data_IF_950517548075
#
_entry.id   IF_950517548075
#
_cell.length_a   1.000
_cell.length_b   1.000
_cell.length_c   1.000
_cell.angle_alpha   90.00
_cell.angle_beta   90.00
_cell.angle_gamma   90.00
#
_symmetry.space_group_name_H-M   'P 1'
#
loop_
_entity.id
_entity.type
_entity.pdbx_description
1 polymer ?
#
# COMPACT_ATOMS: atom_id res chain seq x y z
N UNK A 1 11.06 -24.76 -0.42
CA UNK A 1 12.14 -25.89 0.72
C UNK A 1 13.70 -25.34 0.05
N UNK A 2 14.46 -25.94 1.51
CA UNK A 2 15.49 -26.10 1.67
C UNK A 2 16.68 -27.12 0.31
N UNK A 3 16.27 -27.66 -0.50
CA UNK A 3 16.96 -28.00 -1.70
C UNK A 3 16.95 -26.87 -2.78
N UNK A 4 16.30 -25.90 -2.94
CA UNK A 4 17.05 -24.86 -4.08
C UNK A 4 18.06 -23.92 -3.58
N UNK A 5 18.84 -23.56 -4.46
CA UNK A 5 19.70 -22.34 -4.19
C UNK A 5 19.72 -21.28 -3.48
N UNK A 6 17.98 -20.49 -3.36
CA UNK A 6 17.57 -19.31 -2.65
C UNK A 6 17.66 -20.22 -1.46
N UNK A 7 16.77 -21.35 -1.12
CA UNK A 7 16.46 -21.94 0.18
C UNK A 7 17.66 -22.09 1.02
N UNK A 8 18.58 -22.50 0.70
CA UNK A 8 20.35 -23.17 1.12
C UNK A 8 20.81 -21.58 1.66
N UNK A 9 20.76 -20.71 0.80
CA UNK A 9 21.55 -19.35 1.25
C UNK A 9 20.82 -18.52 2.23
N UNK A 10 19.31 -18.89 2.47
CA UNK A 10 18.41 -18.33 3.33
C UNK A 10 17.93 -19.01 4.63
N UNK A 11 18.82 -20.24 4.94
CA UNK A 11 19.01 -20.85 5.67
C UNK A 11 20.36 -21.16 6.38
N UNK A 12 21.67 -20.58 5.58
CA UNK A 12 22.26 -20.36 6.09
C UNK A 12 22.73 -18.40 6.97
N UNK A 13 21.70 -17.85 6.07
CA UNK A 13 21.60 -16.51 7.02
C UNK A 13 20.76 -16.12 8.51
N UNK A 14 19.52 -17.76 8.76
CA UNK A 14 18.56 -17.52 9.26
C UNK A 14 17.29 -16.78 9.29
N UNK A 15 17.19 -16.61 7.91
CA UNK A 15 15.72 -16.13 6.94
C UNK A 15 15.13 -16.96 6.75
N UNK A 16 14.00 -17.08 7.78
CA UNK A 16 12.69 -17.78 7.87
C UNK A 16 12.14 -17.24 7.17
N UNK A 17 11.24 -17.31 5.99
CA UNK A 17 10.29 -16.36 4.79
C UNK A 17 8.50 -17.16 5.27
N UNK A 18 9.13 -18.57 5.40
CA UNK A 18 7.80 -18.90 5.07
C UNK A 18 7.03 -19.02 7.02
N UNK A 19 6.32 -18.95 7.14
CA UNK A 19 5.38 -18.87 8.86
C UNK A 19 6.23 -17.63 9.00
N UNK A 20 6.79 -16.40 8.99
CA UNK A 20 7.38 -15.67 9.68
C UNK A 20 7.16 -14.14 9.10
N UNK A 21 6.98 -13.20 9.74
CA UNK A 21 7.08 -11.88 10.06
C UNK A 21 7.56 -11.35 8.75
N UNK A 22 8.75 -11.26 7.96
CA UNK A 22 9.55 -11.21 7.09
C UNK A 22 8.75 -11.59 5.80
N UNK A 23 8.17 -12.97 5.77
CA UNK A 23 7.14 -13.65 4.86
C UNK A 23 5.72 -12.88 4.90
N UNK A 24 5.47 -12.21 5.49
CA UNK A 24 4.08 -11.53 6.03
C UNK A 24 4.18 -10.47 5.04
N UNK A 25 5.36 -9.27 5.09
CA UNK A 25 5.32 -8.20 5.09
C UNK A 25 5.63 -8.48 3.23
N UNK A 26 6.74 -9.43 2.75
CA UNK A 26 6.58 -10.03 1.11
C UNK A 26 5.52 -10.16 0.60
N UNK A 27 4.57 -11.13 0.89
CA UNK A 27 3.74 -10.99 0.27
C UNK A 27 2.45 -10.40 0.58
N UNK A 28 2.60 -9.18 1.46
CA UNK A 28 1.85 -7.89 1.70
C UNK A 28 2.08 -6.95 0.31
N UNK A 29 3.68 -6.89 0.46
CA UNK A 29 3.73 -6.21 -0.58
C UNK A 29 4.12 -6.00 -2.08
N UNK A 30 3.91 -7.88 -2.38
CA UNK A 30 3.62 -7.95 -3.43
C UNK A 30 1.88 -7.74 -4.12
N UNK A 31 1.10 -8.00 -2.96
CA UNK A 31 -0.29 -8.13 -3.15
C UNK A 31 -0.78 -7.00 -3.66
N UNK A 32 -0.14 -5.98 -2.48
CA UNK A 32 -0.73 -4.62 -2.43
C UNK A 32 -0.01 -3.50 -3.80
N UNK A 33 1.32 -3.98 -4.06
CA UNK A 33 2.10 -3.34 -5.27
C UNK A 33 1.39 -2.88 -6.48
N UNK A 34 0.65 -3.63 -7.23
CA UNK A 34 -0.26 -3.62 -7.91
C UNK A 34 -0.96 -2.48 -8.26
N UNK A 35 -1.85 -2.42 -6.58
CA UNK A 35 -2.53 -1.17 -6.50
C UNK A 35 -2.10 -0.01 -6.38
N UNK A 36 -1.16 0.30 -5.71
CA UNK A 36 0.00 1.54 -5.79
C UNK A 36 0.08 2.25 -6.99
N UNK A 37 0.38 1.50 -8.11
CA UNK A 37 1.11 1.29 -9.60
C UNK A 37 -0.30 1.65 -10.49
N UNK A 38 -1.73 1.39 -10.22
CA UNK A 38 -2.46 1.77 -10.80
C UNK A 38 -2.99 2.83 -10.26
N UNK A 39 -3.05 3.13 -9.09
CA UNK A 39 -3.52 4.61 -8.74
C UNK A 39 -2.08 5.79 -9.71
N UNK A 40 -1.14 5.70 -9.73
CA UNK A 40 -0.01 6.19 -9.68
C UNK A 40 -0.11 6.75 -11.31
N UNK A 41 0.03 5.57 -12.04
CA UNK A 41 0.31 5.63 -13.73
C UNK A 41 -0.68 6.65 -14.35
N UNK A 42 -2.10 6.50 -14.12
CA UNK A 42 -2.95 7.67 -14.28
C UNK A 42 -2.61 9.19 -13.95
N UNK A 43 -1.67 9.12 -12.92
CA UNK A 43 -1.86 10.80 -12.30
C UNK A 43 -0.19 11.06 -13.09
N UNK A 44 0.20 10.39 -13.06
CA UNK A 44 1.24 10.86 -13.74
C UNK A 44 1.47 10.93 -15.62
N UNK A 45 0.75 10.25 -15.84
CA UNK A 45 0.02 10.37 -17.33
C UNK A 45 -0.32 11.88 -18.00
N UNK A 46 -1.21 12.08 -16.82
CA UNK A 46 -2.23 13.57 -16.64
C UNK A 46 -1.32 14.61 -16.78
N UNK A 47 -0.01 14.44 -16.01
CA UNK A 47 0.64 15.64 -15.57
C UNK A 47 1.72 15.90 -17.11
N UNK A 48 1.87 14.69 -17.69
CA UNK A 48 2.87 15.00 -18.90
C UNK A 48 4.36 15.33 -18.12
N UNK A 49 5.20 14.75 -18.80
CA UNK A 49 6.79 14.91 -18.66
C UNK A 49 7.43 16.48 -19.01
N UNK A 50 6.49 17.61 -19.24
CA UNK A 50 7.27 18.98 -19.74
C UNK A 50 7.89 18.90 -18.57
N UNK A 51 7.67 19.43 -17.26
CA UNK A 51 8.85 19.78 -16.51
C UNK A 51 9.74 18.65 -15.55
N UNK A 52 9.57 17.80 -16.32
CA UNK A 52 10.91 16.39 -15.99
C UNK A 52 11.68 17.28 -17.35
N UNK A 53 11.15 16.74 -18.44
CA UNK A 53 12.16 17.33 -19.62
C UNK A 53 12.98 18.76 -19.15
N UNK A 54 12.41 19.66 -18.76
CA UNK A 54 12.81 21.06 -19.02
C UNK A 54 13.73 20.95 -17.36
N UNK A 55 13.43 20.49 -16.55
CA UNK A 55 14.53 19.67 -15.40
C UNK A 55 15.50 19.13 -16.23
N UNK A 56 15.80 18.13 -16.93
CA UNK A 56 16.68 17.55 -17.39
C UNK A 56 18.04 18.85 -18.38
N UNK A 57 16.47 19.62 -18.89
CA UNK A 57 17.54 20.61 -20.26
C UNK A 57 18.48 21.93 -19.13
N UNK A 58 17.61 21.85 -17.91
CA UNK A 58 18.51 22.97 -17.25
C UNK A 58 19.53 22.07 -16.23
N UNK A 59 19.85 20.88 -16.86
CA UNK A 59 21.07 19.39 -16.27
C UNK A 59 20.97 19.23 -14.95
N UNK A 60 19.62 19.06 -15.10
CA UNK A 60 19.46 18.15 -13.17
C UNK A 60 19.35 16.45 -13.59
N UNK A 61 20.15 16.29 -12.82
CA UNK A 61 20.49 14.34 -12.56
C UNK A 61 18.86 13.71 -12.63
N UNK A 62 18.90 12.81 -12.98
CA UNK A 62 17.84 11.65 -12.66
C UNK A 62 17.33 11.85 -10.99
N UNK A 63 18.28 11.57 -10.57
CA UNK A 63 17.43 11.51 -8.99
C UNK A 63 16.78 12.88 -8.44
N UNK A 64 18.08 14.12 -8.75
CA UNK A 64 17.06 15.17 -8.54
C UNK A 64 16.22 15.91 -9.48
N UNK A 65 15.89 15.17 -10.34
CA UNK A 65 14.32 15.47 -11.01
C UNK A 65 13.74 14.59 -10.28
N UNK A 66 13.55 13.20 -9.87
CA UNK A 66 12.87 12.53 -9.61
C UNK A 66 12.51 13.30 -8.03
N UNK A 67 13.26 14.04 -7.31
CA UNK A 67 13.02 14.27 -5.69
C UNK A 67 12.79 15.52 -6.14
N UNK A 68 12.93 16.41 -6.95
CA UNK A 68 12.67 18.15 -6.90
C UNK A 68 11.04 18.51 -7.64
N UNK A 69 11.56 17.72 -8.76
CA UNK A 69 9.99 17.95 -9.46
C UNK A 69 9.08 16.99 -9.45
N UNK A 70 9.27 15.94 -9.77
CA UNK A 70 8.08 14.42 -9.98
C UNK A 70 7.63 14.14 -8.91
N UNK A 71 8.42 13.86 -7.63
CA UNK A 71 7.57 13.29 -6.31
C UNK A 71 7.08 14.65 -5.62
N UNK A 72 7.28 15.61 -5.61
CA UNK A 72 6.50 16.85 -5.06
C UNK A 72 5.04 16.81 -5.89
N UNK A 73 5.18 16.63 -7.19
CA UNK A 73 3.95 16.89 -7.86
C UNK A 73 3.48 15.78 -7.83
N UNK A 74 3.72 14.60 -7.91
CA UNK A 74 2.76 12.96 -7.68
C UNK A 74 2.35 12.83 -5.43
N UNK A 75 2.78 13.61 -4.96
CA UNK A 75 3.03 13.60 -3.37
C UNK A 75 1.34 13.26 -3.12
N UNK A 76 0.58 14.07 -3.57
CA UNK A 76 -0.69 13.69 -2.56
C UNK A 76 -1.51 12.41 -3.37
N UNK A 77 -1.11 11.86 -5.16
CA UNK A 77 -1.94 10.73 -5.35
C UNK A 77 -0.74 9.53 -5.10
N UNK A 78 0.47 9.62 -4.94
CA UNK A 78 1.13 8.75 -3.68
C UNK A 78 0.35 8.41 -2.41
N UNK A 79 0.14 9.69 -1.66
CA UNK A 79 -0.84 9.30 -0.12
C UNK A 79 -2.05 8.69 -0.34
N UNK A 80 -2.92 9.36 -1.45
CA UNK A 80 -3.93 8.54 -1.92
C UNK A 80 -3.32 7.05 -1.78
N UNK A 81 -2.92 6.81 -2.82
CA UNK A 81 -2.52 5.09 -3.34
C UNK A 81 -1.68 4.40 -2.11
N UNK A 82 -1.07 4.95 -1.02
CA UNK A 82 -1.04 4.82 0.44
C UNK A 82 -2.40 4.22 0.87
N UNK A 83 -2.53 5.30 1.06
CA UNK A 83 -4.12 4.73 1.83
C UNK A 83 -5.01 3.91 1.67
N UNK A 84 -4.87 3.59 0.22
CA UNK A 84 -5.78 2.97 -0.88
C UNK A 84 -5.56 1.33 -0.49
N UNK A 85 -3.87 1.13 -0.22
CA UNK A 85 -2.87 0.09 -0.38
C UNK A 85 -3.37 -0.17 0.97
N UNK A 86 -3.22 0.58 2.09
CA UNK A 86 -3.50 -0.16 3.43
C UNK A 86 -4.63 -0.47 3.46
N UNK A 87 -5.67 -0.01 3.59
CA UNK A 87 -7.46 -0.36 3.89
C UNK A 87 -7.43 -1.77 2.88
N UNK A 88 -6.66 -1.49 1.82
CA UNK A 88 -6.43 -3.08 0.96
C UNK A 88 -5.98 -4.47 2.42
N UNK A 89 -4.68 -4.08 2.42
CA UNK A 89 -3.54 -4.93 3.48
C UNK A 89 -4.66 -5.26 4.75
N UNK A 90 -5.38 -4.40 5.26
CA UNK A 90 -6.13 -4.55 6.83
C UNK A 90 -7.13 -5.60 6.36
N UNK A 91 -7.32 -5.76 5.26
CA UNK A 91 -8.52 -6.65 5.06
C UNK A 91 -7.98 -8.33 3.84
N UNK A 92 -6.89 -7.99 4.09
CA UNK A 92 -5.78 -9.35 3.31
C UNK A 92 -6.06 -10.63 4.24
N UNK A 93 -6.75 -11.72 4.08
CA UNK A 93 -6.89 -13.00 3.98
C UNK A 93 -6.13 -14.42 3.42
N UNK A 94 -6.02 -13.91 2.24
CA UNK A 94 -6.04 -15.13 1.31
C UNK A 94 -4.59 -15.64 1.41
N UNK A 95 -3.70 -14.71 1.18
CA UNK A 95 -2.54 -14.60 0.73
C UNK A 95 -1.63 -14.71 2.24
N UNK A 96 -2.06 -13.92 3.09
CA UNK A 96 -1.54 -14.05 4.57
C UNK A 96 -1.59 -15.10 5.11
N UNK A 97 -2.77 -15.46 5.11
CA UNK A 97 -3.33 -17.23 5.73
C UNK A 97 -2.24 -18.02 5.39
N UNK A 98 -2.00 -18.40 3.98
CA UNK A 98 -0.94 -19.40 3.34
C UNK A 98 0.73 -19.19 4.06
N UNK A 99 1.03 -18.00 4.28
CA UNK A 99 2.57 -17.46 5.00
C UNK A 99 2.35 -17.71 5.93
N UNK A 100 1.78 -17.20 6.95
CA UNK A 100 1.87 -16.63 8.38
C UNK A 100 1.67 -18.31 8.71
N UNK A 101 1.59 -18.95 8.89
CA UNK A 101 1.03 -20.25 9.86
C UNK A 101 0.19 -19.95 10.91
N UNK A 102 -0.35 -18.83 11.03
CA UNK A 102 -1.44 -18.62 12.02
C UNK A 102 -0.65 -18.68 13.71
N UNK A 103 0.49 -18.28 13.33
CA UNK A 103 1.16 -18.67 15.21
C UNK A 103 0.53 -16.93 16.11
N UNK A 104 -0.23 -17.43 16.92
CA UNK A 104 -0.26 -16.68 18.22
C UNK A 104 0.83 -15.58 18.48
N UNK A 105 0.55 -14.29 18.45
CA UNK A 105 1.71 -13.23 19.15
C UNK A 105 2.68 -13.12 18.00
N UNK A 106 2.77 -13.67 16.61
CA UNK A 106 4.22 -13.63 15.91
C UNK A 106 3.36 -12.88 14.43
N UNK A 107 2.50 -13.83 14.08
CA UNK A 107 2.24 -13.97 12.74
C UNK A 107 0.69 -13.80 12.39
N UNK A 108 -0.07 -13.93 13.37
CA UNK A 108 -1.39 -13.66 13.43
C UNK A 108 -1.96 -12.27 12.58
N UNK A 109 -2.50 -12.41 11.88
CA UNK A 109 -3.33 -11.15 11.40
C UNK A 109 -4.33 -10.89 12.27
N UNK A 110 -5.20 -9.87 12.31
CA UNK A 110 -6.64 -9.59 12.81
C UNK A 110 -7.89 -10.63 12.12
N UNK A 111 -7.63 -10.50 10.33
CA UNK A 111 -9.04 -11.30 9.88
C UNK A 111 -8.42 -12.75 10.15
N UNK A 112 -7.33 -13.59 10.61
CA UNK A 112 -6.54 -14.98 10.98
C UNK A 112 -7.24 -15.03 12.29
N UNK A 113 -7.25 -14.25 13.03
CA UNK A 113 -7.73 -14.04 14.26
C UNK A 113 -9.41 -14.47 14.20
N UNK A 114 -10.52 -13.24 13.26
CA UNK A 114 -11.66 -13.47 13.33
C UNK A 114 -11.46 -15.19 12.98
N UNK A 115 -11.56 -15.90 12.11
CA UNK A 115 -11.67 -16.80 11.87
C UNK A 115 -11.47 -18.19 12.92
N UNK A 116 -10.28 -18.11 13.38
CA UNK A 116 -9.56 -18.98 14.41
C UNK A 116 -10.51 -18.94 15.99
N UNK A 117 -11.06 -17.63 15.74
CA UNK A 117 -11.92 -17.28 17.30
C UNK A 117 -13.55 -18.43 16.35
N UNK A 118 -13.81 -18.33 15.70
CA UNK A 118 -15.09 -18.65 15.02
C UNK A 118 -14.83 -20.10 15.30
N UNK A 119 -13.73 -20.91 14.67
CA UNK A 119 -13.62 -22.29 14.83
C UNK A 119 -13.47 -22.87 16.11
N UNK A 120 -12.84 -21.92 16.94
CA UNK A 120 -13.41 -22.20 18.82
C UNK A 120 -14.32 -21.86 19.23
N UNK A 121 -15.72 -21.79 18.22
CA UNK A 121 -16.57 -21.73 18.77
C UNK A 121 -16.82 -20.32 19.67
N UNK A 122 -15.90 -19.50 20.01
CA UNK A 122 -15.75 -18.17 20.49
C UNK A 122 -16.69 -16.54 19.53
N UNK A 123 -17.77 -17.03 19.81
CA UNK A 123 -19.05 -16.20 18.64
C UNK A 123 -18.64 -14.43 19.01
N UNK A 124 -18.93 -14.42 20.70
CA UNK A 124 -18.30 -12.96 21.34
C UNK A 124 -16.98 -12.10 21.13
N UNK A 125 -15.90 -12.91 21.14
CA UNK A 125 -14.86 -13.17 20.77
C UNK A 125 -14.43 -12.48 19.19
N UNK A 126 -14.60 -13.40 18.06
CA UNK A 126 -15.21 -12.86 16.78
C UNK A 126 -15.67 -12.20 16.51
N UNK A 127 -16.86 -11.59 17.01
CA UNK A 127 -17.86 -10.35 16.55
C UNK A 127 -16.94 -9.19 17.54
N UNK A 128 -16.49 -9.41 18.42
CA UNK A 128 -15.25 -8.23 18.88
C UNK A 128 -13.92 -7.59 18.28
N UNK A 129 -13.59 -8.94 17.50
CA UNK A 129 -12.62 -8.88 16.73
C UNK A 129 -12.84 -8.12 15.33
N UNK A 130 -14.25 -8.85 14.77
CA UNK A 130 -14.51 -7.82 13.16
C UNK A 130 -15.24 -7.08 13.93
N UNK A 131 -16.23 -6.40 14.66
CA UNK A 131 -15.94 -4.92 14.93
C UNK A 131 -14.85 -3.71 15.03
N UNK A 132 -14.19 -4.49 15.33
CA UNK A 132 -12.70 -3.59 15.62
C UNK A 132 -12.12 -3.81 13.91
N UNK A 133 -12.11 -4.52 13.11
CA UNK A 133 -11.37 -4.40 11.68
C UNK A 133 -12.34 -3.64 10.85
N UNK A 134 -13.82 -3.76 10.82
CA UNK A 134 -14.73 -2.89 10.77
C UNK A 134 -14.79 -1.21 11.04
N UNK A 135 -14.38 -0.81 12.54
CA UNK A 135 -13.87 0.56 12.41
C UNK A 135 -12.55 0.82 11.98
N UNK A 136 -11.09 0.11 12.16
CA UNK A 136 -10.57 0.15 11.46
C UNK A 136 -10.44 0.58 9.48
N UNK A 137 -11.59 -0.29 9.25
CA UNK A 137 -12.15 0.10 7.68
C UNK A 137 -12.85 1.69 7.59
N UNK A 138 -13.23 1.88 8.61
CA UNK A 138 -14.74 3.43 8.32
C UNK A 138 -13.19 4.14 8.30
N UNK A 139 -12.50 3.95 9.50
CA UNK A 139 -11.13 5.16 9.79
C UNK A 139 -10.46 5.24 8.06
N UNK A 140 -10.28 4.02 7.63
CA UNK A 140 -9.06 4.30 6.66
C UNK A 140 -10.42 4.94 5.55
N UNK A 141 -11.57 4.24 5.13
CA UNK A 141 -12.02 5.34 4.24
C UNK A 141 -12.80 6.40 4.44
N UNK A 142 -12.91 7.05 5.89
CA UNK A 142 -12.84 8.79 5.70
C UNK A 142 -11.69 9.21 5.22
N UNK A 143 -10.24 8.70 5.51
CA UNK A 143 -8.74 9.26 5.05
C UNK A 143 -8.83 9.48 4.23
N UNK A 144 -9.20 8.52 3.25
CA UNK A 144 -9.12 8.11 1.63
C UNK A 144 -9.95 9.06 1.14
N UNK A 145 -11.66 9.13 1.14
CA UNK A 145 -12.14 10.61 1.00
C UNK A 145 -11.82 11.98 1.32
N UNK A 146 -10.93 11.87 2.36
CA UNK A 146 -10.51 13.48 2.48
C UNK A 146 -9.33 13.67 1.80
N UNK A 147 -8.91 12.82 1.39
CA UNK A 147 -7.73 12.62 0.10
C UNK A 147 -8.40 12.51 -1.00
N UNK A 148 -8.90 12.56 -1.40
CA UNK A 148 -9.81 12.27 -3.05
C UNK A 148 -10.00 13.92 -2.69
N UNK A 149 -10.72 14.32 -1.89
CA UNK A 149 -11.65 15.65 -2.20
C UNK A 149 -10.03 16.44 -2.34
N UNK A 150 -9.32 16.24 -1.45
CA UNK A 150 -8.20 17.14 -1.66
C UNK A 150 -7.48 17.34 -3.16
N UNK A 151 -7.37 16.13 -3.38
CA UNK A 151 -6.53 15.74 -5.05
C UNK A 151 -7.62 16.65 -6.09
N UNK A 152 -9.19 16.47 -5.86
CA UNK A 152 -9.86 16.89 -6.47
C UNK A 152 -9.74 18.19 -6.67
N UNK A 153 -10.04 19.11 -5.49
CA UNK A 153 -9.67 20.12 -5.70
C UNK A 153 -8.37 21.08 -5.75
N UNK A 154 -7.21 20.31 -6.06
CA UNK A 154 -5.87 20.96 -6.43
C UNK A 154 -5.98 20.69 -7.96
N UNK A 155 -6.73 19.81 -8.69
CA UNK A 155 -6.70 19.97 -10.48
C UNK A 155 -7.92 20.83 -10.63
N UNK A 156 -8.76 21.55 -9.57
CA UNK A 156 -10.04 22.23 -9.83
C UNK A 156 -9.22 23.43 -10.30
N UNK A 157 -8.51 23.77 -9.45
CA UNK A 157 -7.42 25.43 -8.95
C UNK A 157 -6.56 25.11 -10.33
N UNK A 158 -5.70 24.33 -10.57
CA UNK A 158 -5.31 24.27 -12.03
C UNK A 158 -5.49 24.25 -13.02
N UNK A 159 -6.64 23.99 -13.38
CA UNK A 159 -7.59 24.49 -14.23
C UNK A 159 -8.03 25.43 -14.03
N UNK A 160 -8.27 26.19 -13.57
CA UNK A 160 -9.30 27.65 -13.48
C UNK A 160 -7.53 28.41 -13.37
N UNK A 161 -6.60 28.56 -13.06
CA UNK A 161 -5.41 29.32 -13.36
C UNK A 161 -4.98 29.41 -14.66
N UNK A 162 -4.89 27.95 -15.78
CA UNK A 162 -4.61 28.06 -17.15
C UNK A 162 -5.85 28.88 -17.85
N UNK A 163 -7.18 28.70 -17.40
CA UNK A 163 -8.33 29.67 -17.78
C UNK A 163 -8.30 30.95 -17.86
N UNK A 164 -7.65 31.65 -16.87
CA UNK A 164 -7.25 32.56 -16.45
C UNK A 164 -5.87 33.79 -17.64
N UNK A 165 -5.10 32.74 -17.78
CA UNK A 165 -3.93 33.54 -18.68
C UNK A 165 -4.28 33.42 -20.24
N UNK A 166 -5.44 32.98 -21.17
CA UNK A 166 -6.21 32.77 -22.23
C UNK A 166 -6.50 34.30 -22.21
#
# INVERSE_FOLDING_TARGET
GSNGPLGGWLDEHNLQIMFSWPGMVLVTIFVTCPFVVRELVPVMLSQGSQEDEAAILLGASGGQMFRRVTLPNIRWALLYGVVLTNARAIGEFGAVSVVSGSIRGETLSLPLQIELLEQDYNTVGSFTAAALLTLMAIITLFLKSMLQWRLENQEKRAQQEEHHEH
#
